data_IF_506485773639
#
_entry.id   IF_506485773639
#
_cell.length_a   1.000
_cell.length_b   1.000
_cell.length_c   1.000
_cell.angle_alpha   90.00
_cell.angle_beta   90.00
_cell.angle_gamma   90.00
#
_symmetry.space_group_name_H-M   'P 1'
#
loop_
_entity.id
_entity.type
_entity.pdbx_description
1 polymer ?
#
# COMPACT_ATOMS: atom_id res chain seq x y z
N UNK A 1 4.23 23.35 82.20
CA UNK A 1 3.91 21.93 82.48
C UNK A 1 3.30 21.85 81.34
N UNK A 2 4.27 19.86 81.17
CA UNK A 2 3.61 18.95 80.96
C UNK A 2 3.42 19.08 79.45
N UNK A 3 4.41 17.90 78.51
CA UNK A 3 4.20 17.43 77.55
C UNK A 3 3.06 16.71 76.63
N UNK A 4 3.08 15.89 75.48
CA UNK A 4 3.78 16.03 74.18
C UNK A 4 2.93 16.11 72.80
N UNK A 5 3.54 15.57 72.08
CA UNK A 5 2.82 14.43 71.02
C UNK A 5 3.31 14.76 69.83
N UNK A 6 3.89 14.02 69.13
CA UNK A 6 4.34 13.08 67.99
C UNK A 6 3.11 12.89 67.47
N UNK A 7 3.05 13.28 66.09
CA UNK A 7 2.28 12.40 64.99
C UNK A 7 3.37 12.39 63.40
N UNK A 8 3.89 11.50 63.08
CA UNK A 8 4.08 11.47 61.85
C UNK A 8 2.95 11.60 61.16
N UNK A 9 2.91 11.63 59.66
CA UNK A 9 1.70 11.49 58.27
C UNK A 9 2.72 12.32 57.38
N UNK A 10 3.41 11.39 56.49
CA UNK A 10 3.63 11.89 54.85
C UNK A 10 2.71 10.86 53.94
N UNK A 11 1.66 11.22 54.17
CA UNK A 11 1.08 10.40 52.74
C UNK A 11 0.83 11.59 51.89
N UNK A 12 1.20 11.62 50.52
CA UNK A 12 1.17 10.67 49.93
C UNK A 12 0.05 11.24 48.87
N UNK A 13 0.17 11.53 47.61
CA UNK A 13 -0.43 11.66 46.00
C UNK A 13 -0.57 13.62 45.82
N UNK A 14 0.45 13.03 44.59
CA UNK A 14 0.48 14.12 43.69
C UNK A 14 0.98 14.02 42.63
N UNK A 15 0.20 12.66 41.68
CA UNK A 15 0.90 12.71 40.32
C UNK A 15 2.08 13.41 39.13
N UNK A 16 3.18 12.97 39.00
CA UNK A 16 3.49 13.47 37.60
C UNK A 16 2.92 13.20 36.87
N UNK A 17 2.28 14.51 35.90
CA UNK A 17 1.97 14.62 34.64
C UNK A 17 3.26 15.29 33.77
N UNK A 18 4.17 14.31 33.77
CA UNK A 18 5.20 14.48 32.69
C UNK A 18 4.94 13.40 32.21
N UNK A 19 3.87 12.66 30.94
CA UNK A 19 4.36 11.67 30.39
C UNK A 19 4.03 12.28 28.95
N UNK A 20 4.51 12.65 27.70
CA UNK A 20 4.81 11.90 26.87
C UNK A 20 3.87 12.91 25.63
N UNK A 21 4.05 13.95 25.60
CA UNK A 21 3.16 14.68 24.24
C UNK A 21 4.38 14.62 22.95
N UNK A 22 5.04 13.33 22.97
CA UNK A 22 5.45 12.94 21.66
C UNK A 22 4.79 11.92 20.69
N UNK A 23 4.23 11.30 21.65
CA UNK A 23 3.30 10.53 20.33
C UNK A 23 2.11 10.05 20.13
N UNK A 24 1.60 11.33 19.06
CA UNK A 24 0.66 11.24 18.45
C UNK A 24 0.90 12.25 17.17
N UNK A 25 2.07 12.52 16.75
CA UNK A 25 2.49 12.61 15.24
C UNK A 25 2.55 11.33 14.27
N UNK A 26 2.25 10.54 15.12
CA UNK A 26 2.94 9.43 14.27
C UNK A 26 1.20 8.62 13.50
N UNK A 27 0.30 9.07 13.88
CA UNK A 27 -0.87 8.15 13.30
C UNK A 27 -1.55 8.94 12.18
N UNK A 28 -1.07 9.74 11.65
CA UNK A 28 -1.87 10.30 10.67
C UNK A 28 -1.09 10.78 9.43
N UNK A 29 0.12 10.30 9.35
CA UNK A 29 0.74 10.24 8.02
C UNK A 29 0.97 8.41 7.17
N UNK A 30 0.05 7.70 8.02
CA UNK A 30 0.14 6.38 7.52
C UNK A 30 -1.31 5.79 6.70
N UNK A 31 -2.59 6.75 6.98
CA UNK A 31 -3.95 7.13 6.26
C UNK A 31 -4.29 7.16 4.90
N UNK A 32 -2.91 7.45 4.19
CA UNK A 32 -3.21 7.86 2.41
C UNK A 32 -2.64 6.98 1.24
N UNK A 33 -2.43 5.33 1.77
CA UNK A 33 -1.84 4.43 1.14
C UNK A 33 -3.19 4.34 -0.51
N UNK A 34 -3.03 4.94 -1.69
CA UNK A 34 -3.62 4.85 -2.71
C UNK A 34 -4.18 3.50 -2.41
N UNK A 35 -5.63 2.86 -3.40
CA UNK A 35 -6.13 1.48 -3.68
C UNK A 35 -5.43 0.64 -4.81
N UNK A 36 -4.32 1.57 -6.07
CA UNK A 36 -3.44 1.29 -6.51
C UNK A 36 -2.23 0.83 -5.27
N UNK A 37 -1.52 1.74 -4.81
CA UNK A 37 -0.46 1.66 -4.57
C UNK A 37 -0.87 0.21 -3.50
N UNK A 38 -1.63 -0.15 -2.94
CA UNK A 38 -1.74 -1.84 -2.19
C UNK A 38 -1.81 -2.43 -3.11
N UNK A 39 -2.78 -2.30 -4.30
CA UNK A 39 -2.56 -4.02 -5.36
C UNK A 39 -1.85 -3.75 -5.81
N UNK A 40 -0.34 -3.08 -6.09
CA UNK A 40 0.89 -2.48 -6.67
C UNK A 40 1.97 -3.76 -5.22
N UNK A 41 1.64 -3.25 -4.23
CA UNK A 41 2.30 -3.48 -3.35
C UNK A 41 1.74 -5.32 -2.60
N UNK A 42 0.67 -5.23 -3.12
CA UNK A 42 0.28 -6.75 -2.78
C UNK A 42 0.87 -7.82 -4.01
N UNK A 43 0.37 -7.23 -5.36
CA UNK A 43 1.80 -7.94 -6.42
C UNK A 43 3.17 -7.81 -6.18
N UNK A 44 3.98 -7.09 -5.76
CA UNK A 44 5.07 -7.59 -5.59
C UNK A 44 5.25 -8.51 -4.58
N UNK A 45 4.23 -8.61 -3.35
CA UNK A 45 4.55 -9.69 -2.44
C UNK A 45 4.48 -10.97 -3.00
N UNK A 46 3.05 -11.06 -3.50
CA UNK A 46 2.59 -12.02 -4.21
C UNK A 46 2.01 -12.07 -5.10
N UNK A 47 2.54 -12.35 -6.48
CA UNK A 47 2.41 -12.20 -7.61
C UNK A 47 1.47 -13.08 -8.48
N UNK A 48 1.76 -14.59 -7.56
CA UNK A 48 0.76 -15.78 -7.73
C UNK A 48 -1.07 -15.29 -7.46
N UNK A 49 -0.78 -14.76 -6.59
CA UNK A 49 -2.76 -14.49 -5.87
C UNK A 49 -3.45 -12.64 -6.21
N UNK A 50 -3.36 -12.60 -7.54
CA UNK A 50 -4.07 -11.38 -7.55
C UNK A 50 -4.70 -11.62 -9.04
N UNK A 51 -6.10 -10.73 -8.70
CA UNK A 51 -7.54 -11.04 -9.33
C UNK A 51 -7.19 -10.07 -10.77
N UNK A 52 -7.51 -11.06 -11.64
CA UNK A 52 -7.78 -10.31 -12.79
C UNK A 52 -7.98 -8.67 -13.12
N UNK A 53 -9.27 -8.96 -12.84
CA UNK A 53 -9.91 -7.28 -12.31
C UNK A 53 -8.52 -6.43 -11.95
N UNK A 54 -7.92 -6.75 -10.32
CA UNK A 54 -6.90 -5.62 -9.86
C UNK A 54 -5.78 -5.21 -10.87
N UNK A 55 -5.49 -6.50 -11.51
CA UNK A 55 -4.14 -6.51 -12.56
C UNK A 55 -4.43 -5.25 -14.07
N UNK A 56 -5.86 -5.70 -14.26
CA UNK A 56 -6.92 -4.78 -15.31
C UNK A 56 -6.87 -3.01 -15.06
N UNK A 57 -6.77 -2.94 -13.46
CA UNK A 57 -7.45 -1.94 -13.18
C UNK A 57 -6.01 -0.72 -12.85
N UNK A 58 -4.39 -1.57 -12.65
CA UNK A 58 -3.47 -1.20 -12.16
C UNK A 58 -3.05 -0.89 -13.79
N UNK A 59 -3.05 -1.80 -15.15
CA UNK A 59 -2.41 -1.09 -16.47
C UNK A 59 -3.55 -0.67 -16.67
N UNK A 60 -5.22 -0.29 -16.79
CA UNK A 60 -5.47 1.18 -17.11
C UNK A 60 -5.89 2.12 -16.20
N UNK A 61 -4.79 2.19 -15.04
CA UNK A 61 -4.05 3.45 -14.44
C UNK A 61 -2.82 3.93 -14.80
N UNK A 62 -1.76 2.99 -15.09
CA UNK A 62 -0.49 3.47 -15.73
C UNK A 62 -0.24 3.56 -17.16
N UNK A 63 -1.21 2.84 -18.10
CA UNK A 63 -1.28 2.75 -19.50
C UNK A 63 -2.42 3.06 -20.22
N UNK A 64 -3.29 3.60 -19.44
CA UNK A 64 -4.60 3.96 -20.35
C UNK A 64 -5.22 2.94 -20.62
N UNK A 65 -6.34 2.94 -21.88
CA UNK A 65 -7.56 2.40 -22.06
C UNK A 65 -6.84 1.20 -22.80
N UNK A 66 -6.81 -0.35 -22.99
CA UNK A 66 -7.05 -1.22 -23.36
C UNK A 66 -7.34 -1.12 -25.37
N UNK A 67 -6.31 -1.44 -25.70
CA UNK A 67 -6.84 -1.77 -27.07
C UNK A 67 -7.87 -2.32 -27.34
N UNK A 68 -7.84 -3.31 -26.84
CA UNK A 68 -8.42 -4.99 -27.08
C UNK A 68 -8.96 -5.41 -26.03
N UNK A 69 -10.67 -5.13 -25.67
CA UNK A 69 -11.05 -5.59 -24.13
C UNK A 69 -11.97 -6.70 -24.99
N UNK A 70 -11.22 -7.94 -24.50
CA UNK A 70 -12.11 -8.93 -24.50
C UNK A 70 -12.89 -9.26 -23.23
N UNK A 71 -13.60 -10.34 -22.75
CA UNK A 71 -14.20 -10.93 -21.79
C UNK A 71 -12.71 -11.45 -20.93
N UNK A 72 -12.14 -12.01 -21.35
CA UNK A 72 -10.64 -12.97 -21.06
C UNK A 72 -9.77 -12.45 -21.10
N UNK A 73 -8.99 -11.67 -22.28
CA UNK A 73 -8.44 -11.11 -22.62
C UNK A 73 -8.09 -9.49 -22.73
N UNK A 74 -7.04 -8.58 -22.24
CA UNK A 74 -6.81 -7.34 -22.50
C UNK A 74 -5.58 -6.82 -22.86
N UNK A 75 -5.34 -5.86 -24.14
CA UNK A 75 -4.00 -5.47 -24.45
C UNK A 75 -3.92 -4.13 -24.67
N UNK A 76 -2.64 -3.64 -23.98
CA UNK A 76 -2.25 -2.27 -23.55
C UNK A 76 -1.01 -2.32 -24.20
N UNK A 77 -1.43 -0.70 -24.61
CA UNK A 77 -0.27 0.22 -25.65
C UNK A 77 0.73 0.59 -24.22
N UNK A 78 2.18 0.79 -24.48
CA UNK A 78 3.29 0.80 -23.14
C UNK A 78 3.86 2.11 -24.08
N UNK A 79 4.38 3.40 -23.51
CA UNK A 79 4.49 4.50 -23.69
C UNK A 79 6.29 4.36 -23.85
N UNK A 80 7.11 3.35 -23.79
CA UNK A 80 8.44 3.51 -24.51
C UNK A 80 8.27 2.83 -25.84
N UNK A 81 9.54 3.63 -26.42
CA UNK A 81 9.78 3.12 -27.84
C UNK A 81 10.07 1.42 -28.17
N UNK A 82 9.66 0.94 -29.11
CA UNK A 82 9.65 -0.63 -29.56
C UNK A 82 8.48 -1.12 -28.84
N UNK A 83 8.33 -2.95 -28.47
CA UNK A 83 7.17 -3.58 -28.32
C UNK A 83 7.69 -4.04 -26.99
N UNK A 84 7.34 -4.46 -26.23
CA UNK A 84 6.29 -5.22 -25.42
C UNK A 84 5.09 -4.53 -25.19
N UNK A 85 4.23 -4.75 -25.98
CA UNK A 85 2.40 -4.83 -25.21
C UNK A 85 2.35 -5.49 -24.34
N UNK A 86 1.59 -4.98 -23.25
CA UNK A 86 1.07 -5.96 -22.04
C UNK A 86 -0.43 -6.05 -22.65
N UNK A 87 -0.24 -7.73 -22.83
CA UNK A 87 -1.25 -9.07 -23.03
C UNK A 87 -1.40 -9.57 -21.86
N UNK A 88 -2.39 -9.56 -21.23
CA UNK A 88 -3.07 -9.69 -19.83
C UNK A 88 -4.55 -10.80 -19.78
N UNK A 89 -4.05 -12.03 -18.92
CA UNK A 89 -5.20 -13.39 -19.60
C UNK A 89 -5.57 -13.61 -17.91
N UNK A 90 -6.96 -13.78 -18.20
CA UNK A 90 -7.97 -14.00 -17.44
C UNK A 90 -7.58 -15.45 -17.13
N UNK A 91 -7.33 -16.05 -15.57
CA UNK A 91 -7.36 -17.55 -15.92
C UNK A 91 -7.95 -17.79 -14.46
N UNK A 92 -9.58 -18.17 -14.42
CA UNK A 92 -10.65 -17.97 -13.51
C UNK A 92 -10.88 -17.32 -12.58
N UNK A 93 -10.92 -16.44 -13.34
CA UNK A 93 -10.74 -15.06 -12.44
C UNK A 93 -9.53 -14.14 -11.96
N UNK A 94 -8.50 -14.81 -12.24
CA UNK A 94 -7.03 -14.57 -11.59
C UNK A 94 -6.20 -14.51 -12.99
N UNK A 95 -4.94 -13.43 -11.89
CA UNK A 95 -4.31 -12.83 -13.93
C UNK A 95 -2.99 -14.35 -13.57
N UNK A 96 -2.39 -14.19 -14.86
CA UNK A 96 -1.38 -15.19 -14.71
C UNK A 96 0.07 -15.09 -14.17
N UNK A 97 0.33 -15.46 -13.50
CA UNK A 97 1.98 -14.92 -12.29
C UNK A 97 2.97 -13.82 -12.92
N UNK A 98 3.43 -14.72 -14.64
CA UNK A 98 3.98 -13.95 -15.28
C UNK A 98 3.51 -13.07 -15.91
N UNK A 99 2.45 -12.68 -16.01
CA UNK A 99 1.99 -11.14 -16.71
C UNK A 99 2.13 -9.93 -15.53
N UNK A 100 1.83 -10.73 -14.35
CA UNK A 100 1.66 -9.97 -13.34
C UNK A 100 3.69 -9.21 -12.69
N UNK A 101 4.34 -9.91 -12.84
CA UNK A 101 5.88 -9.93 -13.07
C UNK A 101 6.11 -8.46 -14.02
N UNK A 102 4.98 -9.26 -15.55
CA UNK A 102 5.82 -8.47 -16.70
C UNK A 102 5.18 -7.05 -16.28
N UNK A 103 3.72 -6.74 -15.69
CA UNK A 103 3.69 -5.93 -15.37
C UNK A 103 4.42 -4.60 -14.45
N UNK A 104 5.07 -5.29 -13.53
CA UNK A 104 5.34 -4.90 -12.58
C UNK A 104 7.08 -3.91 -13.33
N UNK A 105 7.54 -4.97 -14.01
CA UNK A 105 8.65 -4.39 -14.61
C UNK A 105 8.04 -3.30 -15.65
N UNK A 106 7.16 -3.10 -16.43
CA UNK A 106 6.67 -2.21 -17.25
C UNK A 106 6.34 -0.77 -15.75
N UNK A 107 5.64 -0.95 -14.87
CA UNK A 107 5.55 0.05 -14.22
C UNK A 107 6.90 0.48 -13.46
N UNK A 108 7.82 -0.32 -13.01
CA UNK A 108 9.40 0.10 -12.65
C UNK A 108 9.67 1.05 -13.88
N UNK A 109 9.38 0.69 -15.45
CA UNK A 109 10.28 1.87 -16.53
C UNK A 109 9.67 3.04 -16.64
N UNK A 110 8.22 3.06 -16.23
CA UNK A 110 7.30 4.34 -16.89
C UNK A 110 7.74 5.32 -15.37
N UNK A 111 7.72 4.67 -14.18
CA UNK A 111 8.30 5.29 -12.78
C UNK A 111 9.31 5.80 -13.14
N UNK A 112 10.41 5.35 -13.87
CA UNK A 112 11.89 6.00 -13.95
C UNK A 112 11.88 7.02 -15.07
N UNK A 113 11.18 7.03 -16.40
CA UNK A 113 10.82 7.65 -16.79
C UNK A 113 9.79 9.21 -17.03
N UNK A 114 8.90 9.38 -15.55
CA UNK A 114 9.06 10.43 -15.41
C UNK A 114 9.69 11.83 -14.25
#
# INVERSE_FOLDING_TARGET
MLHPSVRSATEGRGHAWLVCASCCMVSIVILFMSRLERIVGAMRQNPCNVAFSDLAYVCETYFGEPRQKGTSHRVYRTPWSGDPRINIQNDRGKAKPYQVRQVLKAIDMVSEVQ
#
